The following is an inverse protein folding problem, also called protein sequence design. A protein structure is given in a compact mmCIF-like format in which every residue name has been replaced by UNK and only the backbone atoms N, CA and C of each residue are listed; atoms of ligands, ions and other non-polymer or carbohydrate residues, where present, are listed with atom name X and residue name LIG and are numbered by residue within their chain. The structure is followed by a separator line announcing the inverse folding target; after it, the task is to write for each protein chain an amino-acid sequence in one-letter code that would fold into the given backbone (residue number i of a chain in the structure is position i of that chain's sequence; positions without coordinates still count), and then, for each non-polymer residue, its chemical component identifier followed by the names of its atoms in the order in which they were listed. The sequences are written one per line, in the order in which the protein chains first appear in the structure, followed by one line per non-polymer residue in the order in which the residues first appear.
data_IF_773779753655
#
_entry.id   IF_773779753655
#
_cell.length_a   1.000
_cell.length_b   1.000
_cell.length_c   1.000
_cell.angle_alpha   90.00
_cell.angle_beta   90.00
_cell.angle_gamma   90.00
#
_symmetry.space_group_name_H-M   'P 1'
#
loop_
_entity.id
_entity.type
_entity.pdbx_description
1 polymer ?
#
# COMPACT_ATOMS: atom_id res chain seq x y z
N UNK A 1 71.51 34.03 37.64
CA UNK A 1 69.98 33.82 37.66
C UNK A 1 69.95 34.67 36.21
N UNK A 2 69.25 33.77 35.23
CA UNK A 2 69.80 33.44 34.10
C UNK A 2 68.37 34.33 33.33
N UNK A 3 67.94 35.02 32.70
CA UNK A 3 66.81 35.19 32.47
C UNK A 3 66.49 34.67 30.63
N UNK A 4 65.41 34.08 30.67
CA UNK A 4 64.72 33.16 29.81
C UNK A 4 64.07 34.62 28.80
N UNK A 5 64.16 34.62 27.53
CA UNK A 5 63.12 35.39 26.31
C UNK A 5 62.16 34.71 26.18
N UNK A 6 60.76 35.02 26.25
CA UNK A 6 59.78 34.68 25.64
C UNK A 6 59.42 34.70 24.72
N UNK A 7 59.26 33.29 23.95
CA UNK A 7 59.41 33.11 22.08
C UNK A 7 57.86 33.10 22.11
N UNK A 8 57.45 34.10 20.96
CA UNK A 8 56.05 33.59 20.40
C UNK A 8 55.26 32.66 19.78
N UNK A 9 54.08 32.09 20.50
CA UNK A 9 53.80 30.69 19.94
C UNK A 9 53.06 30.79 18.91
N UNK A 10 53.41 30.09 17.48
CA UNK A 10 52.67 30.32 15.91
C UNK A 10 51.30 30.31 16.12
N UNK A 11 50.73 31.00 15.06
CA UNK A 11 48.74 30.57 15.32
C UNK A 11 48.74 29.50 14.17
N UNK A 12 48.40 28.23 14.65
CA UNK A 12 47.70 27.41 13.59
C UNK A 12 46.37 27.83 12.73
N UNK A 13 47.23 28.77 12.10
CA UNK A 13 45.74 28.74 10.64
C UNK A 13 46.29 27.76 9.97
N UNK A 14 45.54 27.21 9.22
CA UNK A 14 45.11 26.31 7.71
C UNK A 14 46.74 25.32 7.27
N UNK A 15 46.04 24.30 7.41
CA UNK A 15 46.51 23.84 6.71
C UNK A 15 45.69 22.24 6.12
N UNK A 16 44.38 21.89 4.94
CA UNK A 16 43.92 20.59 5.10
C UNK A 16 44.26 19.97 4.26
N UNK A 17 44.22 18.83 4.83
CA UNK A 17 44.66 17.96 4.15
C UNK A 17 44.11 17.16 2.55
N UNK A 18 44.52 16.76 1.60
CA UNK A 18 43.23 16.30 0.71
C UNK A 18 43.43 14.93 1.19
N UNK A 19 41.80 14.86 1.21
CA UNK A 19 41.43 13.64 1.97
C UNK A 19 41.47 12.26 0.55
N UNK A 20 42.08 11.39 0.73
CA UNK A 20 42.06 10.18 -0.33
C UNK A 20 40.63 9.66 -0.21
N UNK A 21 40.33 9.40 -1.48
CA UNK A 21 38.88 8.85 -2.24
C UNK A 21 38.70 7.68 -1.69
N UNK A 22 37.18 8.11 -0.75
CA UNK A 22 36.94 6.45 -0.22
C UNK A 22 36.17 5.88 -1.91
N UNK A 23 36.73 4.54 -1.66
CA UNK A 23 36.00 3.41 -2.32
C UNK A 23 34.50 3.20 -2.02
N UNK A 24 33.85 4.04 -1.46
CA UNK A 24 32.33 3.75 -1.42
C UNK A 24 31.07 4.74 -2.05
N UNK A 25 31.64 5.31 -3.09
CA UNK A 25 30.71 5.84 -3.99
C UNK A 25 30.89 5.57 -5.91
N UNK A 26 30.58 4.36 -5.55
CA UNK A 26 30.31 4.01 -7.28
C UNK A 26 28.85 4.84 -7.30
N UNK A 27 28.80 5.54 -8.06
CA UNK A 27 27.64 6.38 -8.89
C UNK A 27 26.97 5.64 -9.64
N UNK A 28 25.79 5.37 -9.58
CA UNK A 28 24.76 4.43 -10.65
C UNK A 28 24.14 4.93 -11.76
N UNK A 29 24.69 5.80 -12.80
CA UNK A 29 24.17 6.66 -13.81
C UNK A 29 22.58 6.43 -13.96
N UNK A 30 21.64 7.28 -14.35
CA UNK A 30 20.49 7.08 -14.87
C UNK A 30 20.63 6.69 -16.09
N UNK A 31 20.24 5.17 -16.36
CA UNK A 31 19.92 4.50 -17.78
C UNK A 31 18.84 5.27 -17.88
N UNK A 32 18.08 5.14 -19.41
CA UNK A 32 17.07 6.18 -20.25
C UNK A 32 16.21 4.28 -20.56
N UNK A 33 14.87 5.31 -20.14
CA UNK A 33 13.75 3.95 -20.52
C UNK A 33 12.71 3.65 -19.42
N UNK A 34 12.63 3.66 -18.47
CA UNK A 34 11.61 3.43 -17.14
C UNK A 34 10.80 4.70 -17.19
N UNK A 35 9.14 3.97 -17.36
CA UNK A 35 7.73 4.94 -16.94
C UNK A 35 8.10 5.53 -15.88
N UNK A 36 7.86 6.76 -16.15
CA UNK A 36 7.87 7.66 -14.89
C UNK A 36 6.55 7.88 -14.15
N UNK A 37 6.31 6.65 -13.23
CA UNK A 37 5.29 6.85 -11.90
C UNK A 37 5.16 8.44 -11.17
N UNK A 38 4.30 9.57 -11.78
CA UNK A 38 4.75 10.73 -11.40
C UNK A 38 4.31 10.55 -9.44
N UNK A 39 5.19 10.99 -9.09
CA UNK A 39 5.35 10.71 -7.65
C UNK A 39 5.11 12.47 -7.07
N UNK A 40 3.82 12.34 -6.79
CA UNK A 40 3.06 13.41 -5.77
C UNK A 40 3.65 13.44 -4.64
N UNK A 41 4.29 14.68 -4.29
CA UNK A 41 4.85 15.04 -2.90
C UNK A 41 4.23 15.09 -2.17
N UNK A 42 3.68 14.35 -0.32
CA UNK A 42 2.94 15.35 0.07
C UNK A 42 3.29 14.62 1.72
N UNK A 43 4.16 15.01 2.59
CA UNK A 43 4.36 15.00 3.44
C UNK A 43 5.04 13.41 4.32
N UNK A 44 6.31 13.09 3.78
CA UNK A 44 6.93 12.22 4.02
C UNK A 44 8.19 12.62 5.32
N UNK A 45 8.21 12.50 6.35
CA UNK A 45 8.53 13.17 7.46
C UNK A 45 9.72 12.01 7.04
N UNK A 46 11.21 12.63 7.16
CA UNK A 46 12.38 12.00 6.93
C UNK A 46 12.58 10.49 7.74
N UNK A 47 12.49 9.49 7.67
CA UNK A 47 13.07 8.83 8.89
C UNK A 47 12.22 7.08 8.91
N UNK A 48 11.41 6.64 7.74
CA UNK A 48 10.57 5.52 7.69
C UNK A 48 10.76 5.21 6.26
N UNK A 49 11.51 4.51 5.70
CA UNK A 49 11.62 3.60 4.35
C UNK A 49 9.83 2.93 3.72
N UNK A 50 9.35 2.53 5.00
CA UNK A 50 8.16 2.09 4.99
C UNK A 50 7.06 2.60 5.75
N UNK A 51 5.78 1.56 5.20
CA UNK A 51 4.69 1.70 6.13
C UNK A 51 4.81 1.15 7.60
N UNK A 52 3.91 1.96 8.67
CA UNK A 52 4.11 2.17 9.76
C UNK A 52 3.48 0.63 10.05
N UNK A 53 3.54 0.06 11.41
CA UNK A 53 3.17 -1.03 11.91
C UNK A 53 1.18 -0.99 12.08
N UNK A 54 1.00 0.30 12.71
CA UNK A 54 -0.19 1.02 13.01
C UNK A 54 -1.03 0.86 11.67
N UNK A 55 -0.06 1.44 10.41
CA UNK A 55 -0.95 1.42 8.81
C UNK A 55 -0.77 -0.10 8.88
N UNK A 56 0.00 -0.91 8.57
CA UNK A 56 0.27 -2.48 8.34
C UNK A 56 -0.95 -2.61 9.43
N UNK A 57 -1.39 -2.64 10.17
CA UNK A 57 -2.89 -3.07 11.07
C UNK A 57 -3.71 -2.64 10.73
N UNK A 58 -3.89 -1.15 10.07
CA UNK A 58 -4.74 -1.18 9.80
C UNK A 58 -5.40 -1.25 8.34
N UNK A 59 -4.50 -1.94 7.20
CA UNK A 59 -4.07 -2.58 6.23
C UNK A 59 -4.96 -3.81 6.03
N UNK A 60 -4.58 -4.42 6.82
CA UNK A 60 -4.72 -5.85 7.37
C UNK A 60 -6.15 -5.67 7.97
N UNK A 61 -6.85 -4.83 8.51
CA UNK A 61 -8.43 -4.58 8.83
C UNK A 61 -8.98 -4.23 8.01
N UNK A 62 -8.67 -3.11 6.80
CA UNK A 62 -8.94 -2.72 5.87
C UNK A 62 -9.81 -3.91 4.84
N UNK A 63 -8.53 -5.03 4.60
CA UNK A 63 -9.26 -6.13 3.77
C UNK A 63 -9.72 -6.89 4.38
N UNK A 64 -9.93 -6.78 5.66
CA UNK A 64 -10.99 -8.09 6.23
C UNK A 64 -12.25 -7.52 6.50
N UNK A 65 -12.40 -6.31 6.39
CA UNK A 65 -13.71 -5.58 6.67
C UNK A 65 -14.66 -5.98 5.33
N UNK A 66 -14.57 -5.82 4.35
CA UNK A 66 -14.86 -6.52 3.38
C UNK A 66 -16.03 -7.62 3.44
N UNK A 67 -15.01 -8.89 3.63
CA UNK A 67 -15.47 -10.19 4.25
C UNK A 67 -16.57 -10.19 5.24
N UNK A 68 -15.98 -9.95 6.02
CA UNK A 68 -16.81 -9.53 7.66
C UNK A 68 -17.96 -8.57 6.98
N UNK A 69 -18.06 -7.66 6.47
CA UNK A 69 -19.21 -6.41 5.73
C UNK A 69 -19.92 -7.84 4.93
N UNK A 70 -19.47 -8.28 4.25
CA UNK A 70 -20.19 -9.33 3.31
C UNK A 70 -20.90 -10.68 3.54
N UNK A 71 -20.38 -10.91 4.89
CA UNK A 71 -21.17 -12.47 5.59
C UNK A 71 -22.21 -11.56 6.40
N UNK A 72 -22.02 -10.81 6.75
CA UNK A 72 -23.23 -9.90 7.70
C UNK A 72 -24.60 -9.09 6.88
N UNK A 73 -24.31 -8.54 5.89
CA UNK A 73 -25.07 -8.13 4.84
C UNK A 73 -25.31 -9.59 3.77
N UNK A 74 -25.15 -11.11 3.46
CA UNK A 74 -25.03 -11.17 2.84
C UNK A 74 -24.96 -10.95 1.34
N UNK A 75 -23.43 -10.83 1.20
CA UNK A 75 -23.09 -10.39 -0.01
C UNK A 75 -23.59 -8.89 -0.01
N UNK A 76 -24.38 -7.93 0.72
CA UNK A 76 -24.48 -6.67 -0.20
C UNK A 76 -23.64 -5.69 -0.02
N UNK A 77 -23.15 -5.44 1.09
CA UNK A 77 -22.44 -4.40 2.08
C UNK A 77 -21.19 -5.03 1.71
N UNK A 78 -20.05 -5.72 1.40
CA UNK A 78 -19.19 -6.00 1.25
C UNK A 78 -18.11 -4.86 1.21
N UNK A 79 -18.18 -3.96 0.39
CA UNK A 79 -17.61 -2.72 -0.33
C UNK A 79 -17.28 -1.60 1.07
N UNK A 80 -18.17 -1.77 1.89
CA UNK A 80 -18.30 -0.28 2.39
C UNK A 80 -16.95 -0.14 3.96
N UNK A 81 -16.82 -1.32 4.30
CA UNK A 81 -15.76 -1.43 5.22
C UNK A 81 -14.56 -0.79 4.68
N UNK A 82 -13.92 -1.05 3.51
CA UNK A 82 -12.87 -0.83 2.61
C UNK A 82 -13.02 1.03 2.37
N UNK A 83 -14.54 1.35 1.82
CA UNK A 83 -14.59 2.78 1.60
C UNK A 83 -14.55 3.65 2.44
N UNK A 84 -14.88 3.38 3.71
CA UNK A 84 -14.57 3.73 5.21
C UNK A 84 -13.08 4.55 5.28
N UNK A 85 -12.65 3.00 5.11
CA UNK A 85 -11.12 3.19 5.68
C UNK A 85 -10.58 4.60 4.32
N UNK A 86 -10.88 4.28 3.40
CA UNK A 86 -10.03 5.05 1.98
C UNK A 86 -10.65 6.63 2.65
N UNK A 87 -11.77 6.51 2.89
CA UNK A 87 -12.58 8.02 3.05
C UNK A 87 -11.36 9.13 4.25
N UNK A 88 -10.66 8.17 5.69
CA UNK A 88 -10.73 8.57 7.01
C UNK A 88 -8.67 8.77 6.30
N UNK A 89 -7.90 7.90 5.46
CA UNK A 89 -6.86 7.74 5.41
C UNK A 89 -6.44 8.26 3.93
N UNK A 90 -7.17 8.08 2.81
CA UNK A 90 -6.56 9.11 1.42
C UNK A 90 -5.33 9.83 1.40
N UNK A 91 -5.48 11.18 2.48
CA UNK A 91 -4.69 12.25 2.36
C UNK A 91 -4.08 11.65 3.41
N UNK A 92 -3.93 10.69 4.53
CA UNK A 92 -3.12 10.41 5.30
C UNK A 92 -1.88 9.38 5.12
N UNK A 93 -1.90 8.04 4.52
CA UNK A 93 -0.83 7.02 4.36
C UNK A 93 -1.19 6.96 2.75
N UNK A 94 -0.22 6.96 1.63
CA UNK A 94 -0.44 6.64 0.39
C UNK A 94 -0.17 4.90 0.99
N UNK A 95 0.13 4.18 1.48
CA UNK A 95 -0.41 2.85 1.74
C UNK A 95 -1.22 2.45 1.96
N UNK A 96 -2.20 3.03 2.96
CA UNK A 96 -3.70 2.64 3.00
C UNK A 96 -4.48 3.48 2.25
N UNK A 97 -4.26 4.24 1.38
CA UNK A 97 -4.87 5.04 0.30
C UNK A 97 -4.82 3.64 -0.83
N UNK A 98 -3.96 3.43 -1.10
CA UNK A 98 -3.87 2.15 -2.22
C UNK A 98 -4.42 0.48 -1.63
N UNK A 99 -4.39 0.23 -0.60
CA UNK A 99 -4.72 -0.20 0.04
C UNK A 99 -6.16 -1.16 -0.13
N UNK A 100 -6.72 0.24 0.45
CA UNK A 100 -8.12 0.66 0.58
C UNK A 100 -9.20 0.79 -0.49
N UNK A 101 -8.19 1.77 -1.46
CA UNK A 101 -8.65 1.80 -2.98
C UNK A 101 -8.55 0.30 -3.96
N UNK A 102 -7.87 -0.26 -3.55
CA UNK A 102 -7.77 -1.55 -4.27
C UNK A 102 -8.65 -2.88 -3.90
N UNK A 103 -9.23 -2.84 -2.10
CA UNK A 103 -10.01 -3.42 -1.70
C UNK A 103 -11.45 -3.33 -1.94
N UNK A 104 -11.33 -2.10 -2.00
CA UNK A 104 -12.65 -1.55 -2.68
C UNK A 104 -12.99 -1.49 -3.71
N UNK A 105 -12.53 -1.41 -4.79
CA UNK A 105 -12.52 -1.46 -6.25
C UNK A 105 -12.93 -3.20 -6.96
N UNK A 106 -12.38 -3.99 -5.51
CA UNK A 106 -12.27 -5.48 -5.63
C UNK A 106 -13.70 -6.39 -5.60
N UNK A 107 -14.11 -5.23 -4.47
CA UNK A 107 -15.41 -6.07 -3.41
C UNK A 107 -16.93 -5.25 -4.62
N UNK A 108 -16.10 -4.15 -5.12
CA UNK A 108 -17.33 -3.52 -6.00
C UNK A 108 -17.30 -4.31 -7.27
N UNK A 109 -16.70 -5.28 -7.77
CA UNK A 109 -16.31 -6.18 -8.83
C UNK A 109 -17.19 -7.19 -8.24
N UNK A 110 -16.44 -7.52 -7.13
CA UNK A 110 -17.34 -9.41 -6.69
C UNK A 110 -18.54 -9.08 -6.50
N UNK A 111 -19.38 -7.77 -5.86
CA UNK A 111 -20.37 -7.19 -6.06
C UNK A 111 -21.74 -7.12 -7.14
N UNK A 112 -21.01 -6.56 -8.34
CA UNK A 112 -21.67 -6.66 -9.73
C UNK A 112 -21.39 -8.40 -9.86
N UNK A 113 -20.97 -9.22 -9.47
CA UNK A 113 -20.79 -10.83 -9.90
C UNK A 113 -21.89 -11.94 -9.38
N UNK A 114 -21.74 -10.97 -7.76
CA UNK A 114 -23.32 -11.42 -6.70
C UNK A 114 -24.76 -10.75 -7.16
N UNK A 115 -24.73 -9.36 -7.86
CA UNK A 115 -26.09 -9.52 -8.54
C UNK A 115 -26.61 -10.04 -9.42
N UNK A 116 -25.56 -10.37 -10.27
CA UNK A 116 -25.64 -11.12 -11.75
C UNK A 116 -26.12 -12.35 -11.63
N UNK A 117 -25.60 -13.08 -10.29
CA UNK A 117 -26.05 -14.29 -9.47
C UNK A 117 -26.90 -14.65 -9.36
N UNK A 118 -27.57 -13.57 -8.62
CA UNK A 118 -28.91 -13.88 -7.91
C UNK A 118 -30.25 -13.40 -8.87
N UNK A 119 -29.78 -12.77 -10.15
CA UNK A 119 -30.71 -12.07 -10.99
C UNK A 119 -30.76 -13.51 -12.06
N UNK A 120 -29.58 -14.77 -12.50
CA UNK A 120 -29.81 -15.86 -12.67
C UNK A 120 -30.53 -16.98 -11.87
N UNK A 121 -30.19 -16.94 -10.51
CA UNK A 121 -30.77 -17.75 -9.56
C UNK A 121 -32.62 -17.93 -10.04
N UNK A 122 -32.65 -16.73 -10.09
CA UNK A 122 -34.15 -16.47 -10.37
C UNK A 122 -34.76 -16.56 -11.89
N UNK A 123 -34.24 -16.75 -12.98
CA UNK A 123 -34.27 -17.16 -14.03
C UNK A 123 -33.87 -18.57 -14.13
N UNK A 124 -35.14 -19.53 -13.93
CA UNK A 124 -35.28 -20.54 -13.95
C UNK A 124 -34.61 -21.55 -14.40
N UNK A 125 -34.12 -21.44 -16.07
CA UNK A 125 -33.69 -22.13 -16.77
C UNK A 125 -31.56 -21.58 -16.52
N UNK A 126 -31.50 -20.66 -15.97
CA UNK A 126 -30.09 -19.89 -15.77
C UNK A 126 -29.83 -20.12 -14.48
N UNK A 127 -30.61 -20.85 -13.31
CA UNK A 127 -30.74 -21.50 -12.21
C UNK A 127 -29.08 -21.91 -11.54
N UNK A 128 -28.56 -23.18 -12.49
CA UNK A 128 -27.37 -23.76 -12.36
C UNK A 128 -26.27 -22.91 -12.30
N UNK A 129 -26.33 -21.47 -13.66
CA UNK A 129 -25.18 -20.77 -13.67
C UNK A 129 -25.17 -19.70 -12.04
N UNK A 130 -26.77 -19.86 -11.99
CA UNK A 130 -26.61 -18.64 -10.67
C UNK A 130 -25.61 -19.25 -9.17
N UNK A 131 -25.90 -20.33 -8.90
CA UNK A 131 -25.54 -20.65 -8.09
C UNK A 131 -24.34 -20.96 -8.12
N UNK A 132 -23.46 -21.71 -9.27
CA UNK A 132 -21.76 -21.27 -9.88
C UNK A 132 -21.13 -20.17 -9.23
N UNK A 133 -21.55 -18.98 -9.72
CA UNK A 133 -21.60 -17.04 -9.47
C UNK A 133 -21.32 -17.05 -8.45
N UNK A 134 -22.31 -17.44 -7.23
CA UNK A 134 -22.43 -16.94 -6.41
C UNK A 134 -21.51 -18.10 -5.37
N UNK A 135 -21.49 -19.67 -5.89
CA UNK A 135 -20.33 -19.95 -5.24
C UNK A 135 -18.75 -19.32 -5.47
N UNK A 136 -18.20 -19.07 -6.72
CA UNK A 136 -16.96 -18.08 -7.27
C UNK A 136 -17.33 -17.04 -6.11
N UNK A 137 -17.66 -16.50 -6.27
CA UNK A 137 -18.25 -14.58 -5.22
C UNK A 137 -17.31 -15.23 -4.05
N UNK A 138 -18.11 -16.44 -3.23
CA UNK A 138 -17.43 -16.39 -1.75
C UNK A 138 -16.02 -17.00 -1.71
N UNK A 139 -15.51 -18.27 -3.08
CA UNK A 139 -14.56 -18.28 -2.84
C UNK A 139 -13.27 -17.09 -3.38
N UNK A 140 -13.77 -16.38 -4.48
CA UNK A 140 -12.56 -15.04 -4.78
C UNK A 140 -12.58 -14.18 -3.55
N UNK A 141 -13.97 -13.91 -2.90
CA UNK A 141 -13.83 -13.05 -1.43
C UNK A 141 -13.02 -13.48 -0.98
N UNK A 142 -12.69 -14.61 -0.19
CA UNK A 142 -12.28 -15.24 0.93
C UNK A 142 -10.62 -15.29 0.59
N UNK A 143 -10.29 -16.06 -1.10
CA UNK A 143 -9.02 -16.16 -1.14
C UNK A 143 -8.42 -14.96 -0.99
N UNK A 144 -8.37 -13.89 -1.80
CA UNK A 144 -8.07 -12.84 -2.31
C UNK A 144 -8.25 -11.83 -1.11
N UNK A 145 -9.19 -11.92 -0.40
CA UNK A 145 -8.94 -10.80 0.95
C UNK A 145 -7.92 -11.48 1.80
N UNK A 146 -7.74 -12.98 2.37
CA UNK A 146 -6.65 -13.06 3.17
C UNK A 146 -5.51 -13.17 2.50
N UNK A 147 -5.05 -13.50 1.28
CA UNK A 147 -3.91 -12.90 0.10
C UNK A 147 -3.77 -11.27 0.43
N UNK A 148 -4.50 -10.62 0.54
CA UNK A 148 -4.47 -9.43 0.64
C UNK A 148 -4.18 -8.95 2.01
N UNK A 149 -4.47 -9.76 3.25
CA UNK A 149 -4.19 -9.37 4.17
C UNK A 149 -2.99 -9.91 4.94
N UNK A 150 -2.24 -10.99 4.07
CA UNK A 150 -1.58 -11.46 4.40
C UNK A 150 -0.30 -10.38 3.99
N UNK A 151 -0.42 -10.16 2.63
CA UNK A 151 0.73 -9.41 2.45
C UNK A 151 0.71 -7.36 2.89
N UNK A 152 -0.45 -7.17 3.13
CA UNK A 152 -0.50 -5.87 4.00
C UNK A 152 0.30 -6.12 4.96
N UNK A 153 -0.14 -7.02 6.19
CA UNK A 153 0.51 -7.12 7.42
C UNK A 153 2.48 -7.25 7.39
N UNK A 154 2.71 -7.69 5.85
CA UNK A 154 4.36 -7.28 5.44
C UNK A 154 4.82 -5.74 4.55
N UNK A 155 3.85 -4.89 4.66
CA UNK A 155 3.97 -3.49 4.36
C UNK A 155 3.33 -3.82 2.69
N UNK A 156 3.31 -4.92 2.11
CA UNK A 156 2.73 -4.73 0.61
C UNK A 156 1.62 -4.71 0.24
N UNK A 157 1.32 -3.54 -0.89
CA UNK A 157 -0.27 -3.49 -1.73
C UNK A 157 -0.28 -4.52 -2.16
N UNK A 158 -1.08 -5.19 -2.01
CA UNK A 158 -1.89 -6.26 -3.33
C UNK A 158 -2.75 -5.16 -4.30
N UNK A 159 -2.50 -6.33 -5.46
CA UNK A 159 -3.35 -5.85 -6.45
C UNK A 159 -4.14 -6.85 -6.43
N UNK A 160 -5.44 -6.54 -6.45
CA UNK A 160 -6.77 -7.88 -7.03
C UNK A 160 -6.46 -8.00 -8.71
N UNK A 161 -6.77 -9.69 -8.73
CA UNK A 161 -6.96 -9.70 -10.07
C UNK A 161 -8.45 -9.39 -10.02
N UNK A 162 -8.75 -8.47 -11.38
CA UNK A 162 -10.17 -8.20 -11.60
C UNK A 162 -10.41 -7.08 -10.76
N UNK A 163 -9.72 -6.15 -10.16
CA UNK A 163 -10.15 -4.54 -9.64
C UNK A 163 -10.53 -3.45 -10.55
N UNK A 164 -11.99 -2.93 -11.09
CA UNK A 164 -11.96 -2.21 -11.48
C UNK A 164 -11.96 -1.19 -10.99
N UNK A 165 -10.75 0.16 -11.55
CA UNK A 165 -9.98 1.01 -10.87
C UNK A 165 -11.58 2.16 -10.99
N UNK A 166 -11.72 2.15 -9.63
CA UNK A 166 -12.78 3.06 -9.71
C UNK A 166 -12.09 4.33 -8.73
N UNK A 167 -11.52 3.81 -7.50
CA UNK A 167 -10.98 4.98 -6.41
C UNK A 167 -9.33 4.55 -6.83
N UNK A 168 -8.74 5.43 -6.53
CA UNK A 168 -7.15 5.81 -6.97
C UNK A 168 -6.13 5.85 -5.30
#
# INVERSE_FOLDING_TARGET
MSYEPQQPRPDYRSHGEPGRPDPRTQQYGPGPGGPQYTRDQGGYRAGSSGPQDDEKTVAVLTHLAGPIAAIISVGWLGFVGPLIVWFIYRDKSPFLRAASAGAFNFNVTLWLVNVVGWICVFTVILSPLGFLLIAAYWVMLLVCHIMAAVKAGRGEVYRYPMQLPILH
#
